data_IF_062358659914
#
_entry.id   IF_062358659914
#
_cell.length_a   1.000
_cell.length_b   1.000
_cell.length_c   1.000
_cell.angle_alpha   90.00
_cell.angle_beta   90.00
_cell.angle_gamma   90.00
#
_symmetry.space_group_name_H-M   'P 1'
#
loop_
_entity.id
_entity.type
_entity.pdbx_description
1 polymer ?
#
# COMPACT_ATOMS: atom_id res chain seq x y z
N UNK A 1 29.97 36.15 23.42
CA UNK A 1 29.10 36.23 22.54
C UNK A 1 28.82 34.67 22.05
N UNK A 2 27.79 34.51 22.61
CA UNK A 2 27.54 33.25 22.02
C UNK A 2 26.77 32.97 20.57
N UNK A 3 27.42 32.26 19.77
CA UNK A 3 26.56 32.34 18.47
C UNK A 3 25.64 30.86 18.58
N UNK A 4 24.18 30.86 18.84
CA UNK A 4 23.55 30.42 18.90
C UNK A 4 23.37 29.38 17.17
N UNK A 5 23.61 28.43 16.96
CA UNK A 5 23.59 27.99 15.73
C UNK A 5 22.03 27.42 15.29
N UNK A 6 21.35 28.17 14.28
CA UNK A 6 20.00 27.68 14.04
C UNK A 6 20.26 26.55 13.30
N UNK A 7 19.73 25.73 13.81
CA UNK A 7 19.09 24.30 13.17
C UNK A 7 17.77 24.56 12.13
N UNK A 8 18.19 24.01 10.77
CA UNK A 8 17.51 24.62 9.84
C UNK A 8 16.51 23.35 9.51
N UNK A 9 15.13 22.97 9.98
CA UNK A 9 14.44 21.71 9.89
C UNK A 9 14.84 21.62 8.20
N UNK A 10 15.15 20.26 8.16
CA UNK A 10 15.02 19.72 6.84
C UNK A 10 13.51 19.03 6.65
N UNK A 11 13.16 19.16 5.50
CA UNK A 11 12.14 19.03 4.92
C UNK A 11 11.83 17.28 4.62
N UNK A 12 11.11 16.77 5.80
CA UNK A 12 10.89 15.06 5.01
C UNK A 12 10.52 15.18 4.06
N UNK A 13 11.01 14.33 2.19
CA UNK A 13 10.36 14.44 1.96
C UNK A 13 9.49 12.65 1.48
N UNK A 14 8.15 12.98 1.15
CA UNK A 14 7.46 11.83 0.79
C UNK A 14 7.54 11.24 -0.06
N UNK A 15 7.82 10.08 -0.32
CA UNK A 15 7.99 9.23 -1.02
C UNK A 15 7.60 9.14 -2.01
N UNK A 16 7.79 10.00 -3.19
CA UNK A 16 6.84 9.80 -4.62
C UNK A 16 6.69 9.03 -5.41
N UNK A 17 7.80 7.89 -5.09
CA UNK A 17 7.67 6.86 -5.61
C UNK A 17 6.18 5.76 -5.51
N UNK A 18 5.80 5.81 -4.38
CA UNK A 18 4.69 5.15 -3.70
C UNK A 18 3.51 6.05 -3.97
N UNK A 19 3.45 7.44 -4.07
CA UNK A 19 2.28 8.57 -4.92
C UNK A 19 2.20 7.55 -6.30
N UNK A 20 3.21 7.45 -7.23
CA UNK A 20 3.53 6.80 -8.61
C UNK A 20 3.06 5.37 -8.82
N UNK A 21 3.38 4.32 -7.75
CA UNK A 21 2.83 2.68 -7.57
C UNK A 21 1.26 2.86 -6.92
N UNK A 22 0.84 4.04 -6.90
CA UNK A 22 -0.51 3.96 -6.29
C UNK A 22 -1.43 4.23 -7.62
N UNK A 23 -0.62 4.79 -8.33
CA UNK A 23 -1.47 5.42 -9.87
C UNK A 23 -1.57 3.77 -10.85
N UNK A 24 -0.42 3.16 -10.33
CA UNK A 24 -0.60 1.42 -11.44
C UNK A 24 -1.62 0.87 -10.85
N UNK A 25 -2.38 0.51 -11.87
CA UNK A 25 -3.63 -0.64 -11.20
C UNK A 25 -3.16 -1.76 -11.74
N UNK A 26 -2.12 -2.07 -11.74
CA UNK A 26 -0.91 -3.42 -10.91
C UNK A 26 -0.98 -3.50 -9.87
N UNK A 27 -0.31 -2.63 -9.33
CA UNK A 27 -0.04 -2.62 -7.51
C UNK A 27 -0.87 -2.55 -6.74
N UNK A 28 -0.60 -3.21 -5.32
CA UNK A 28 -1.31 -2.46 -4.19
C UNK A 28 -0.49 -2.11 -3.07
N UNK A 29 -0.14 -0.98 -3.56
CA UNK A 29 1.02 -0.19 -3.25
C UNK A 29 0.86 0.00 -1.80
N UNK A 30 -0.50 0.18 -1.00
CA UNK A 30 -0.66 0.83 0.26
C UNK A 30 -1.70 0.04 1.05
N UNK A 31 -2.13 0.11 1.83
CA UNK A 31 -3.14 -0.81 2.69
C UNK A 31 -4.04 -0.35 2.17
N UNK A 32 -4.93 0.67 1.62
CA UNK A 32 -6.27 1.23 1.33
C UNK A 32 -6.05 1.94 -0.50
N UNK A 33 -4.80 0.61 -1.08
CA UNK A 33 -4.94 1.15 -2.38
C UNK A 33 -4.63 2.59 -2.45
N UNK A 34 -5.23 3.64 -2.25
CA UNK A 34 -4.58 5.21 -2.88
C UNK A 34 -4.50 5.76 -1.18
N UNK A 35 -4.37 7.19 -1.73
CA UNK A 35 -4.37 8.38 -0.74
C UNK A 35 -6.36 8.98 -0.37
N UNK A 36 -6.79 8.33 -0.75
CA UNK A 36 -8.22 8.69 -0.55
C UNK A 36 -9.00 7.42 0.23
N UNK A 37 -8.13 6.35 0.30
CA UNK A 37 -8.12 5.50 0.92
C UNK A 37 -9.96 4.57 0.24
N UNK A 38 -10.08 4.95 -1.48
CA UNK A 38 -11.01 3.82 -1.93
C UNK A 38 -10.52 3.05 -1.46
N UNK A 39 -10.02 1.91 -1.57
CA UNK A 39 -9.90 0.55 -1.77
C UNK A 39 -10.79 0.06 -2.97
N UNK A 40 -10.68 0.27 -3.98
CA UNK A 40 -11.06 0.38 -5.47
C UNK A 40 -10.02 -0.35 -6.31
N UNK A 41 -10.11 -1.62 -6.89
CA UNK A 41 -9.85 -1.91 -8.37
C UNK A 41 -10.06 -1.82 -9.28
N UNK A 42 -9.82 -1.18 -10.76
CA UNK A 42 -10.24 -1.05 -11.90
C UNK A 42 -10.01 -2.75 -12.85
N UNK A 43 -9.43 -3.50 -12.85
CA UNK A 43 -9.05 -4.65 -12.83
C UNK A 43 -10.46 -5.34 -12.96
N UNK A 44 -10.78 -5.74 -14.33
CA UNK A 44 -11.86 -6.69 -14.54
C UNK A 44 -12.43 -8.21 -14.84
N UNK A 45 -10.78 -8.72 -14.83
CA UNK A 45 -10.60 -9.93 -15.26
C UNK A 45 -11.70 -11.03 -14.15
N UNK A 46 -12.04 -10.74 -12.61
CA UNK A 46 -12.61 -11.45 -12.22
C UNK A 46 -14.13 -10.33 -11.91
N UNK A 47 -15.10 -10.97 -12.11
CA UNK A 47 -16.13 -10.24 -12.76
C UNK A 47 -17.86 -10.87 -12.22
N UNK A 48 -19.22 -10.25 -12.19
CA UNK A 48 -20.19 -11.15 -12.04
C UNK A 48 -20.16 -12.42 -12.54
N UNK A 49 -19.79 -12.57 -14.13
CA UNK A 49 -19.69 -14.04 -14.69
C UNK A 49 -18.48 -15.07 -14.48
N UNK A 50 -17.59 -14.68 -14.33
CA UNK A 50 -15.97 -15.51 -14.14
C UNK A 50 -15.75 -16.11 -12.80
N UNK A 51 -16.71 -14.81 -11.50
CA UNK A 51 -16.66 -15.48 -9.95
C UNK A 51 -16.74 -16.24 -9.66
N UNK A 52 -17.44 -17.13 -10.56
CA UNK A 52 -17.70 -19.08 -9.80
C UNK A 52 -16.98 -19.73 -10.39
N UNK A 53 -16.11 -19.42 -11.37
CA UNK A 53 -14.67 -20.23 -11.52
C UNK A 53 -13.42 -20.36 -10.84
N UNK A 54 -13.66 -19.11 -10.01
CA UNK A 54 -12.22 -19.01 -9.07
C UNK A 54 -12.11 -20.48 -8.46
N UNK A 55 -10.83 -20.43 -8.25
CA UNK A 55 -9.93 -21.64 -7.55
C UNK A 55 -8.85 -21.16 -6.65
N UNK A 56 -8.63 -21.29 -5.40
CA UNK A 56 -7.25 -20.94 -4.78
C UNK A 56 -5.98 -21.59 -6.06
N UNK A 57 -5.04 -20.76 -6.15
CA UNK A 57 -3.68 -20.84 -6.96
C UNK A 57 -2.86 -21.43 -5.77
N UNK A 58 -2.85 -20.91 -4.58
CA UNK A 58 -1.62 -20.88 -3.82
C UNK A 58 -1.85 -20.88 -2.21
N UNK A 59 -1.68 -21.27 -1.05
CA UNK A 59 -1.43 -20.80 0.07
C UNK A 59 0.07 -20.70 0.83
N UNK A 60 -0.15 -19.85 1.46
CA UNK A 60 1.10 -19.59 2.87
C UNK A 60 0.65 -19.25 4.08
N UNK A 61 1.53 -20.20 5.00
CA UNK A 61 1.59 -19.96 6.57
C UNK A 61 2.37 -18.76 7.37
N UNK A 62 1.90 -18.39 7.93
CA UNK A 62 2.26 -17.02 8.52
C UNK A 62 3.36 -17.30 9.46
N UNK A 63 2.74 -18.55 9.92
CA UNK A 63 3.61 -19.34 11.26
C UNK A 63 4.08 -18.57 12.91
N UNK A 64 2.45 -17.38 12.75
CA UNK A 64 2.16 -16.93 14.22
C UNK A 64 0.74 -17.76 14.72
N UNK A 65 0.88 -17.95 16.05
CA UNK A 65 -0.39 -18.24 16.93
C UNK A 65 -1.17 -17.15 17.26
N UNK A 66 -0.35 -15.94 17.17
CA UNK A 66 -1.19 -14.65 17.89
C UNK A 66 -1.20 -13.57 16.64
N UNK A 67 -2.22 -12.73 16.81
CA UNK A 67 -2.01 -11.89 15.67
C UNK A 67 -0.92 -10.93 15.72
N UNK A 68 -1.02 -10.14 14.19
CA UNK A 68 0.29 -9.53 13.60
C UNK A 68 -0.10 -7.76 14.29
N UNK A 69 -0.61 -7.94 15.05
CA UNK A 69 -1.13 -6.67 16.07
C UNK A 69 0.14 -6.46 16.91
N UNK A 70 1.30 -4.89 16.29
CA UNK A 70 2.04 -5.08 17.07
C UNK A 70 2.13 -3.70 18.19
#
# INVERSE_FOLDING_TARGET
>A
MVLASLALPFAAQANDKIVELTKSDENWAKPCKDYHCSQYSPIKDVNRTTVKDLRPAWSFSTGVLHGHEG
#
